data_IF_359681620829
#
_entry.id   IF_359681620829
#
_cell.length_a   1.000
_cell.length_b   1.000
_cell.length_c   1.000
_cell.angle_alpha   90.00
_cell.angle_beta   90.00
_cell.angle_gamma   90.00
#
_symmetry.space_group_name_H-M   'P 1'
#
loop_
_entity.id
_entity.type
_entity.pdbx_description
1 polymer ?
#
# COMPACT_ATOMS: atom_id res chain seq x y z
N UNK A 1 -0.67 25.11 3.02
CA UNK A 1 -0.91 24.53 1.36
C UNK A 1 0.46 24.05 1.13
N UNK A 2 0.48 22.90 1.29
CA UNK A 2 1.68 21.87 0.83
C UNK A 2 1.24 21.47 -0.43
N UNK A 3 1.91 22.25 -1.71
CA UNK A 3 2.31 22.08 -2.93
C UNK A 3 3.42 20.88 -2.91
N UNK A 4 2.99 19.93 -3.54
CA UNK A 4 4.03 18.93 -3.77
C UNK A 4 3.88 19.07 -5.24
N UNK A 5 5.40 19.51 -5.53
CA UNK A 5 5.68 20.58 -6.90
C UNK A 5 5.90 19.54 -7.82
N UNK A 6 5.35 20.26 -8.62
CA UNK A 6 5.09 19.04 -9.81
C UNK A 6 6.44 18.90 -10.17
N UNK A 7 7.51 18.71 -9.65
CA UNK A 7 9.30 18.68 -9.96
C UNK A 7 9.75 17.53 -9.19
N UNK A 8 9.07 16.52 -8.73
CA UNK A 8 9.49 15.27 -8.26
C UNK A 8 10.75 14.77 -9.76
N UNK A 9 11.93 14.33 -9.12
CA UNK A 9 12.87 14.41 -10.03
C UNK A 9 12.24 13.36 -10.70
N UNK A 10 12.57 12.90 -11.91
CA UNK A 10 12.46 11.61 -12.96
C UNK A 10 13.36 11.02 -12.03
N UNK A 11 12.83 10.04 -11.63
CA UNK A 11 13.81 8.97 -11.36
C UNK A 11 14.75 7.88 -12.69
N UNK A 12 15.59 8.89 -13.17
CA UNK A 12 16.69 7.88 -14.21
C UNK A 12 17.09 6.74 -13.30
N UNK A 13 16.91 5.42 -14.17
CA UNK A 13 17.28 3.97 -13.28
C UNK A 13 16.95 3.75 -12.01
N UNK A 14 15.72 3.45 -11.81
CA UNK A 14 15.67 1.75 -11.00
C UNK A 14 15.88 2.12 -9.61
N UNK A 15 16.51 3.16 -9.32
CA UNK A 15 16.72 3.62 -7.78
C UNK A 15 15.36 3.76 -6.88
N UNK A 16 15.17 3.50 -5.94
CA UNK A 16 14.31 3.86 -4.83
C UNK A 16 14.90 5.43 -4.10
N UNK A 17 13.67 6.50 -4.41
CA UNK A 17 14.30 7.45 -3.65
C UNK A 17 12.98 7.88 -2.75
N UNK A 18 13.42 8.30 -1.39
CA UNK A 18 12.53 8.40 -0.47
C UNK A 18 12.17 9.71 -0.64
N UNK A 19 10.81 9.91 -0.65
CA UNK A 19 9.82 11.07 -1.05
C UNK A 19 9.31 11.61 -0.20
N UNK A 20 9.49 11.34 1.22
CA UNK A 20 8.97 11.54 2.44
C UNK A 20 8.44 11.32 3.51
N UNK A 21 8.24 11.43 4.96
CA UNK A 21 7.74 11.12 5.84
C UNK A 21 6.89 11.98 6.38
N UNK A 22 5.74 10.91 6.67
CA UNK A 22 4.48 12.10 6.94
C UNK A 22 3.86 11.75 8.48
N UNK A 23 4.05 12.30 9.10
CA UNK A 23 2.65 12.21 10.67
C UNK A 23 1.59 13.12 10.46
N UNK A 24 0.30 12.52 10.53
CA UNK A 24 -0.80 13.39 10.24
C UNK A 24 -1.96 13.14 11.10
N UNK A 25 -2.31 14.09 11.88
CA UNK A 25 -3.49 13.79 12.82
C UNK A 25 -4.96 14.41 12.29
N UNK A 26 -4.42 14.79 10.93
CA UNK A 26 -5.95 14.85 9.71
C UNK A 26 -6.26 13.71 8.85
N UNK A 27 -6.92 13.30 8.41
CA UNK A 27 -7.35 11.84 7.54
C UNK A 27 -7.43 12.58 6.00
N UNK A 28 -7.62 14.16 5.76
CA UNK A 28 -7.63 14.51 4.73
C UNK A 28 -6.07 14.62 4.12
N UNK A 29 -5.34 14.92 5.28
CA UNK A 29 -4.12 14.87 5.21
C UNK A 29 -3.48 13.75 4.71
N UNK A 30 -3.51 12.48 5.14
CA UNK A 30 -3.42 11.34 4.63
C UNK A 30 -3.92 11.24 3.49
N UNK A 31 -5.03 11.54 2.94
CA UNK A 31 -5.69 11.42 1.67
C UNK A 31 -4.65 11.98 0.80
N UNK A 32 -3.84 13.43 0.95
CA UNK A 32 -3.64 13.84 -0.11
C UNK A 32 -2.03 13.23 -0.16
N UNK A 33 -1.47 12.54 0.69
CA UNK A 33 -0.09 12.14 1.50
C UNK A 33 0.00 10.98 0.27
N UNK A 34 -0.85 10.52 0.38
CA UNK A 34 -1.02 9.08 -0.64
C UNK A 34 -1.01 8.68 -1.60
N UNK A 35 -1.64 10.46 -2.43
CA UNK A 35 -1.33 10.36 -4.15
C UNK A 35 -0.10 9.69 -4.31
N UNK A 36 -0.68 8.97 -5.84
CA UNK A 36 -2.00 9.01 -6.73
C UNK A 36 -3.27 7.75 -6.23
N UNK A 37 -3.03 7.50 -5.36
CA UNK A 37 -4.10 7.27 -4.58
C UNK A 37 -5.74 8.23 -4.24
N UNK A 38 -6.74 7.50 -4.79
CA UNK A 38 -8.22 8.34 -4.89
C UNK A 38 -8.82 7.47 -3.75
N UNK A 39 -8.54 8.20 -2.27
CA UNK A 39 -8.85 7.41 -1.26
C UNK A 39 -9.22 8.63 -0.20
N UNK A 40 -10.64 7.83 0.56
CA UNK A 40 -11.28 8.20 1.35
C UNK A 40 -10.81 7.81 2.79
N UNK A 41 -10.62 8.40 3.61
CA UNK A 41 -9.94 8.05 4.98
C UNK A 41 -11.11 8.36 6.33
N UNK A 42 -11.62 7.28 7.07
CA UNK A 42 -12.61 7.70 7.63
C UNK A 42 -12.39 7.05 9.42
N UNK A 43 -11.73 7.74 10.33
CA UNK A 43 -11.75 7.05 12.04
C UNK A 43 -12.75 6.55 11.92
N UNK A 44 -12.32 5.24 12.61
CA UNK A 44 -13.69 5.02 13.41
C UNK A 44 -14.03 4.39 14.81
N UNK A 45 -12.39 4.86 15.82
CA UNK A 45 -12.77 4.86 17.27
C UNK A 45 -12.49 6.37 17.42
N UNK A 46 -13.12 6.64 18.89
CA UNK A 46 -12.54 7.75 19.38
C UNK A 46 -11.80 8.13 19.72
N UNK A 47 -11.18 9.60 20.20
CA UNK A 47 -9.50 9.79 19.75
C UNK A 47 -9.17 10.44 18.97
N UNK A 48 -8.09 11.41 19.16
CA UNK A 48 -7.50 11.84 18.17
C UNK A 48 -6.70 11.04 16.79
N UNK A 49 -6.89 11.17 15.64
CA UNK A 49 -6.25 10.77 14.31
C UNK A 49 -4.43 10.83 14.45
N UNK A 50 -3.86 9.34 14.24
CA UNK A 50 -2.84 9.48 14.49
C UNK A 50 -1.89 8.44 13.36
N UNK A 51 -1.45 8.89 12.22
CA UNK A 51 -1.26 8.13 10.73
C UNK A 51 0.16 8.45 10.62
N UNK A 52 1.09 7.58 10.29
CA UNK A 52 2.75 7.84 9.82
C UNK A 52 2.88 7.46 8.57
N UNK A 53 3.54 7.90 7.58
CA UNK A 53 3.71 7.22 6.09
C UNK A 53 5.05 7.77 6.19
N UNK A 54 5.64 6.78 5.62
CA UNK A 54 6.69 7.06 4.77
C UNK A 54 6.78 6.43 3.58
N UNK A 55 7.27 7.39 2.35
CA UNK A 55 6.90 7.12 1.13
C UNK A 55 8.51 6.87 0.32
N UNK A 56 8.46 5.63 -0.41
CA UNK A 56 9.82 5.73 -1.80
C UNK A 56 9.02 5.44 -2.57
N UNK A 57 9.35 6.34 -4.09
CA UNK A 57 9.37 5.72 -5.18
C UNK A 57 10.64 5.55 -6.29
N UNK A 58 10.09 5.04 -7.01
CA UNK A 58 11.09 4.53 -8.77
C UNK A 58 10.09 4.94 -9.87
N UNK A 59 10.73 5.00 -10.72
CA UNK A 59 10.00 4.68 -11.87
C UNK A 59 9.11 3.26 -12.23
N UNK A 60 7.91 3.37 -11.95
CA UNK A 60 6.79 2.41 -12.35
C UNK A 60 6.52 1.65 -10.49
N UNK A 61 7.38 2.10 -9.47
CA UNK A 61 6.81 1.60 -8.32
C UNK A 61 6.95 2.69 -6.96
N UNK A 62 5.90 2.57 -6.40
CA UNK A 62 6.02 3.07 -5.19
C UNK A 62 5.59 2.57 -4.19
N UNK A 63 6.27 2.88 -2.78
CA UNK A 63 6.28 1.81 -1.48
C UNK A 63 5.83 2.71 -0.41
N UNK A 64 4.83 2.21 0.10
CA UNK A 64 4.35 2.99 1.48
C UNK A 64 4.40 2.36 2.76
N UNK A 65 5.11 2.36 3.70
CA UNK A 65 5.34 2.09 4.91
C UNK A 65 4.07 2.98 5.55
N UNK A 66 3.30 2.49 6.10
CA UNK A 66 2.24 2.80 7.35
C UNK A 66 2.23 2.44 8.80
N UNK A 67 1.44 3.16 9.55
CA UNK A 67 0.88 3.02 10.87
C UNK A 67 0.28 3.75 10.88
N UNK A 68 -1.12 2.93 11.55
CA UNK A 68 -2.22 3.48 12.48
C UNK A 68 -2.03 3.41 13.56
N UNK A 69 -2.30 3.79 14.71
CA UNK A 69 -2.12 4.39 15.84
C UNK A 69 -4.05 4.16 15.92
N UNK A 70 -5.05 4.48 15.12
CA UNK A 70 -6.43 4.80 15.26
C UNK A 70 -6.82 4.00 14.49
N UNK A 71 -8.30 3.05 14.95
CA UNK A 71 -8.59 2.02 14.27
C UNK A 71 -9.32 2.75 12.65
N UNK A 72 -9.07 2.42 11.58
CA UNK A 72 -9.43 3.25 10.52
C UNK A 72 -10.15 2.02 8.94
N UNK A 73 -11.16 3.09 9.00
CA UNK A 73 -11.28 2.84 7.57
C UNK A 73 -11.17 2.85 6.25
N UNK A 74 -10.74 2.70 5.28
CA UNK A 74 -9.97 3.43 4.13
C UNK A 74 -10.71 2.95 2.69
N UNK A 75 -11.62 3.80 2.03
CA UNK A 75 -12.07 3.17 0.85
C UNK A 75 -11.46 4.40 -0.23
N UNK A 76 -11.44 3.76 -1.53
CA UNK A 76 -11.45 4.09 -2.53
C UNK A 76 -10.84 3.28 -3.86
N UNK A 77 -10.01 3.85 -4.77
CA UNK A 77 -9.40 3.35 -6.05
C UNK A 77 -8.07 3.58 -6.33
N UNK A 78 -7.54 2.01 -6.77
CA UNK A 78 -5.92 2.19 -6.76
C UNK A 78 -5.91 3.15 -7.84
N UNK A 79 -5.04 3.71 -8.35
CA UNK A 79 -4.17 4.58 -9.56
C UNK A 79 -4.42 3.57 -11.16
N UNK A 80 -5.13 3.91 -11.98
CA UNK A 80 -5.15 3.51 -13.34
C UNK A 80 -3.69 2.91 -13.87
N UNK A 81 -3.66 1.73 -14.24
CA UNK A 81 -2.87 1.11 -14.81
C UNK A 81 -1.62 0.45 -13.69
N UNK A 82 -1.75 0.57 -12.10
CA UNK A 82 -0.70 0.10 -11.23
C UNK A 82 -1.57 -1.11 -10.51
N UNK A 83 -0.60 -2.40 -10.43
CA UNK A 83 -0.72 -3.12 -9.56
C UNK A 83 -0.84 -2.61 -8.23
N UNK A 84 -1.31 -2.64 -6.74
CA UNK A 84 -1.53 -1.86 -5.47
C UNK A 84 -1.45 -3.81 -4.84
N UNK A 85 -0.35 -4.13 -3.54
CA UNK A 85 -1.41 -5.26 -3.12
C UNK A 85 -0.08 -4.39 -1.31
N UNK A 86 -1.07 -5.13 -0.26
CA UNK A 86 -0.55 -4.78 1.23
C UNK A 86 0.42 -5.89 1.52
N UNK A 87 0.94 -5.70 2.72
CA UNK A 87 1.99 -6.78 3.35
C UNK A 87 1.80 -6.13 4.73
N UNK A 88 0.75 -6.89 5.23
CA UNK A 88 0.65 -6.77 6.99
C UNK A 88 2.31 -7.07 7.49
N UNK A 89 2.89 -6.39 8.00
CA UNK A 89 3.97 -6.06 8.82
C UNK A 89 3.48 -6.76 10.58
N UNK A 90 2.87 -6.39 11.35
CA UNK A 90 2.33 -6.33 12.18
C UNK A 90 0.60 -6.58 12.00
N UNK A 91 0.22 -8.09 12.73
CA UNK A 91 -0.91 -8.20 12.53
C UNK A 91 -2.00 -7.61 14.11
N UNK A 92 -2.32 -7.24 13.82
CA UNK A 92 -3.50 -6.07 14.46
C UNK A 92 -4.73 -7.09 14.11
N UNK A 93 -5.40 -7.38 15.75
CA UNK A 93 -6.43 -8.41 15.65
C UNK A 93 -7.50 -7.61 14.60
N UNK A 94 -8.34 -7.66 14.48
CA UNK A 94 -9.53 -7.06 13.61
C UNK A 94 -9.35 -6.19 11.90
N UNK A 95 -8.29 -6.27 11.96
CA UNK A 95 -7.96 -6.05 10.47
C UNK A 95 -8.73 -6.89 9.43
N UNK A 96 -9.77 -5.95 8.83
CA UNK A 96 -10.88 -6.72 7.76
C UNK A 96 -10.30 -6.09 6.63
N UNK A 97 -10.65 -6.81 5.37
CA UNK A 97 -10.47 -6.16 4.02
C UNK A 97 -11.76 -6.89 3.20
N UNK A 98 -12.40 -6.10 2.74
CA UNK A 98 -13.98 -6.11 1.80
C UNK A 98 -14.45 -7.15 3.11
N UNK A 99 -14.58 -6.56 4.10
CA UNK A 99 -15.56 -7.40 5.12
C UNK A 99 -14.67 -8.31 6.07
N UNK A 100 -14.40 -9.09 5.08
CA UNK A 100 -13.22 -10.15 5.56
C UNK A 100 -12.27 -10.15 6.52
N UNK A 101 -12.06 -10.78 7.93
CA UNK A 101 -10.79 -11.01 8.43
C UNK A 101 -9.74 -10.89 7.75
N UNK A 102 -8.70 -9.85 7.51
CA UNK A 102 -7.08 -10.62 6.87
C UNK A 102 -6.62 -11.37 7.85
N UNK A 103 -6.01 -12.33 7.29
CA UNK A 103 -5.38 -13.68 7.91
C UNK A 103 -3.50 -13.10 7.70
N UNK A 104 -2.51 -13.77 8.20
CA UNK A 104 -1.54 -13.68 8.03
C UNK A 104 -1.02 -13.79 6.82
N UNK A 105 -1.64 -14.83 6.38
CA UNK A 105 -1.37 -15.46 4.36
C UNK A 105 -1.94 -14.80 3.25
N UNK A 106 -2.68 -13.87 3.94
CA UNK A 106 -3.52 -12.49 2.81
C UNK A 106 -2.81 -11.27 2.35
N UNK A 107 -2.65 -11.86 0.87
CA UNK A 107 -2.00 -10.43 0.85
C UNK A 107 -3.28 -9.63 0.17
N UNK A 108 -3.85 -8.69 0.21
CA UNK A 108 -4.90 -7.60 0.14
C UNK A 108 -4.31 -6.78 -1.14
N UNK A 109 -5.18 -7.19 -2.14
CA UNK A 109 -4.72 -6.41 -3.50
C UNK A 109 -5.58 -5.46 -3.47
N UNK A 110 -5.78 -4.61 -4.52
CA UNK A 110 -6.06 -3.11 -4.97
C UNK A 110 -5.83 -3.29 -6.52
N UNK A 111 -7.10 -3.65 -7.34
CA UNK A 111 -7.21 -3.36 -8.88
C UNK A 111 -7.64 -2.08 -8.99
N UNK A 112 -7.99 -1.83 -10.42
CA UNK A 112 -9.55 -1.20 -10.67
C UNK A 112 -11.05 -1.57 -10.58
N UNK A 113 -11.23 -1.12 -9.62
CA UNK A 113 -12.41 -1.20 -8.88
C UNK A 113 -12.98 -1.39 -7.61
N UNK A 114 -11.71 -0.78 -6.79
CA UNK A 114 -11.52 -0.07 -5.10
C UNK A 114 -11.35 -1.00 -4.40
N UNK A 115 -10.99 -0.27 -3.42
CA UNK A 115 -10.58 -0.85 -1.84
C UNK A 115 -11.11 -0.62 -0.88
N UNK A 116 -11.55 -1.77 0.00
CA UNK A 116 -12.48 -1.43 1.11
C UNK A 116 -11.61 -2.43 2.50
N UNK A 117 -10.72 -1.44 2.95
CA UNK A 117 -10.06 -2.24 4.35
C UNK A 117 -10.56 -1.31 5.72
N UNK A 118 -10.50 -2.23 6.47
CA UNK A 118 -10.44 -1.89 8.08
C UNK A 118 -9.05 -1.96 8.91
N UNK A 119 -8.23 -0.54 9.14
CA UNK A 119 -7.47 -1.01 9.81
C UNK A 119 -7.50 -0.84 11.19
N UNK A 120 -6.70 -2.43 11.58
CA UNK A 120 -6.75 -2.16 13.58
C UNK A 120 -5.93 -1.37 14.34
N UNK A 121 -6.51 -0.95 15.56
CA UNK A 121 -5.45 0.21 16.34
C UNK A 121 -3.78 -0.25 16.25
N UNK A 122 -3.00 0.35 15.88
CA UNK A 122 -1.82 -0.30 16.06
C UNK A 122 -0.80 -0.71 14.75
N UNK A 123 -2.08 -1.14 13.77
CA UNK A 123 -2.05 -1.65 12.73
C UNK A 123 -0.07 -1.31 11.77
N UNK A 124 0.51 -1.95 11.58
CA UNK A 124 1.45 -1.50 10.87
C UNK A 124 1.74 -2.33 8.95
N UNK A 125 1.60 -1.73 8.57
CA UNK A 125 1.70 -2.44 6.49
C UNK A 125 2.29 -1.96 5.77
N UNK A 126 2.74 -2.50 5.10
CA UNK A 126 3.47 -1.95 3.55
C UNK A 126 2.68 -1.95 2.19
N UNK A 127 2.36 -1.24 1.63
CA UNK A 127 1.38 -0.84 0.06
C UNK A 127 2.94 -0.68 -0.87
N UNK A 128 2.83 -1.53 -1.53
CA UNK A 128 3.23 -1.51 -3.00
C UNK A 128 2.75 -1.36 -3.79
N UNK A 129 2.85 -0.15 -4.96
CA UNK A 129 2.32 0.19 -6.01
C UNK A 129 3.03 -0.13 -7.34
N UNK A 130 2.88 -0.84 -8.24
CA UNK A 130 3.64 -1.53 -9.40
C UNK A 130 3.05 -0.68 -10.66
N UNK A 131 3.42 -0.52 -11.61
CA UNK A 131 2.83 0.07 -13.03
C UNK A 131 2.87 -1.86 -13.57
N UNK A 132 1.71 -1.59 -14.42
CA UNK A 132 1.70 -2.86 -14.70
C UNK A 132 2.66 -3.38 -16.25
N UNK A 133 3.07 -2.32 -16.74
CA UNK A 133 4.03 -2.71 -18.19
C UNK A 133 5.20 -3.13 -17.08
N UNK A 134 5.78 -2.50 -16.24
CA UNK A 134 6.92 -2.62 -15.83
C UNK A 134 6.91 -3.81 -15.43
N UNK A 135 5.78 -4.81 -14.37
CA UNK A 135 5.45 -5.95 -13.60
C UNK A 135 5.65 -7.13 -15.25
N UNK A 136 5.45 -6.61 -16.66
CA UNK A 136 4.83 -7.42 -17.31
C UNK A 136 6.49 -7.63 -17.94
N UNK A 137 7.22 -6.50 -18.24
CA UNK A 137 8.49 -6.79 -18.47
C UNK A 137 9.90 -6.68 -17.88
N UNK A 138 9.12 -7.14 -16.97
CA UNK A 138 10.08 -7.92 -15.41
C UNK A 138 10.05 -9.14 -15.38
N UNK A 139 9.03 -9.71 -15.88
CA UNK A 139 8.69 -11.39 -15.44
C UNK A 139 8.50 -12.03 -16.68
N UNK A 140 8.18 -13.02 -16.45
CA UNK A 140 8.11 -14.49 -17.64
C UNK A 140 7.01 -14.12 -18.23
N UNK A 141 6.53 -14.42 -18.93
CA UNK A 141 5.34 -14.26 -19.83
C UNK A 141 4.04 -14.95 -18.88
N UNK A 142 4.41 -16.03 -18.55
CA UNK A 142 3.67 -17.18 -17.85
C UNK A 142 3.16 -16.60 -16.80
N UNK A 143 4.16 -15.88 -15.61
CA UNK A 143 4.12 -15.48 -14.68
C UNK A 143 3.16 -13.76 -14.71
N UNK A 144 3.75 -13.38 -15.73
CA UNK A 144 3.17 -12.21 -15.58
C UNK A 144 1.42 -12.64 -15.82
N UNK A 145 1.02 -13.04 -16.97
CA UNK A 145 -0.30 -13.80 -17.42
C UNK A 145 -0.93 -14.53 -15.91
N UNK A 146 0.35 -14.88 -14.98
CA UNK A 146 -0.70 -15.41 -13.98
C UNK A 146 -0.88 -13.95 -12.70
N UNK A 147 0.06 -13.15 -12.63
CA UNK A 147 -0.40 -12.26 -11.50
C UNK A 147 -1.47 -11.13 -12.29
N UNK A 148 -1.76 -11.03 -13.58
CA UNK A 148 -2.58 -10.10 -14.03
C UNK A 148 -3.86 -10.78 -13.59
N UNK A 149 -4.61 -12.53 -13.50
CA UNK A 149 -5.05 -13.11 -13.04
C UNK A 149 -5.44 -13.23 -11.61
N UNK A 150 -3.98 -12.89 -11.18
CA UNK A 150 -4.38 -13.10 -9.44
C UNK A 150 -4.35 -11.36 -9.58
N UNK A 151 -4.34 -10.55 -10.04
CA UNK A 151 -4.59 -8.93 -9.20
C UNK A 151 -6.58 -8.96 -9.89
N UNK A 152 -6.96 -9.86 -10.71
CA UNK A 152 -8.65 -9.81 -10.73
C UNK A 152 -9.22 -10.03 -9.18
N UNK A 153 -8.09 -10.59 -8.07
CA UNK A 153 -8.61 -11.00 -6.92
C UNK A 153 -8.28 -10.03 -5.88
N UNK A 154 -9.54 -9.64 -4.96
CA UNK A 154 -9.30 -8.84 -4.08
C UNK A 154 -7.82 -9.40 -2.62
N UNK A 155 -7.80 -10.57 -2.84
CA UNK A 155 -7.00 -10.91 -1.92
C UNK A 155 -6.67 -12.61 -2.71
N UNK A 156 -4.85 -12.09 -2.37
CA UNK A 156 -4.34 -13.01 -2.68
C UNK A 156 -4.04 -13.88 -1.35
N UNK A 157 -3.94 -15.19 -1.80
CA UNK A 157 -3.26 -16.18 -0.06
C UNK A 157 -1.71 -17.05 -1.06
N UNK A 158 -1.06 -16.70 -0.14
CA UNK A 158 0.33 -17.38 0.22
C UNK A 158 0.41 -17.86 1.19
N UNK A 159 2.08 -18.62 1.72
CA UNK A 159 2.45 -19.44 2.54
C UNK A 159 2.89 -18.49 3.47
N UNK A 160 2.43 -18.34 5.14
CA UNK A 160 3.38 -17.35 5.74
C UNK A 160 4.77 -17.15 5.55
N UNK A 161 5.30 -18.14 5.10
CA UNK A 161 7.04 -17.87 5.09
C UNK A 161 6.76 -16.77 3.97
N UNK A 162 5.70 -16.99 3.04
CA UNK A 162 6.22 -16.19 1.43
C UNK A 162 6.04 -14.78 1.96
N UNK A 163 4.68 -14.29 2.78
CA UNK A 163 4.89 -13.08 3.50
C UNK A 163 5.69 -12.46 4.02
N UNK A 164 6.02 -13.30 5.23
CA UNK A 164 7.08 -12.77 5.91
C UNK A 164 8.38 -12.40 5.21
N UNK A 165 8.78 -13.18 4.29
CA UNK A 165 9.92 -12.88 3.29
C UNK A 165 9.65 -11.57 2.53
N UNK A 166 8.75 -11.33 1.82
CA UNK A 166 8.18 -10.15 0.64
C UNK A 166 7.83 -8.78 1.80
N UNK A 167 7.75 -8.96 3.33
CA UNK A 167 7.40 -8.11 3.91
C UNK A 167 8.78 -7.38 5.05
N UNK A 168 9.55 -8.66 4.73
CA UNK A 168 11.10 -8.58 5.67
C UNK A 168 12.08 -7.70 4.25
N UNK A 169 11.63 -8.35 2.78
CA UNK A 169 12.18 -7.35 1.91
C UNK A 169 11.99 -6.30 1.70
N UNK A 170 10.56 -5.77 1.64
CA UNK A 170 10.21 -4.58 0.78
C UNK A 170 10.19 -3.06 2.41
N UNK A 171 10.07 -4.24 4.02
CA UNK A 171 10.83 -3.20 4.62
C UNK A 171 12.28 -3.05 4.77
N UNK A 172 13.11 -3.85 4.43
CA UNK A 172 14.35 -3.53 4.07
C UNK A 172 14.87 -2.37 2.93
N UNK A 173 13.63 -2.22 2.06
CA UNK A 173 14.13 -1.49 0.86
C UNK A 173 13.25 -0.25 1.45
N UNK A 174 12.28 0.11 2.80
CA UNK A 174 12.16 1.24 3.43
C UNK A 174 12.45 1.78 4.40
N UNK A 175 13.60 0.91 4.72
CA UNK A 175 14.29 1.39 5.88
C UNK A 175 15.68 2.27 5.13
N UNK A 176 15.92 2.21 4.12
CA UNK A 176 17.12 3.07 3.25
C UNK A 176 16.93 4.75 3.44
#
# INVERSE_FOLDING_TARGET
>A
MLTIGADAPHPGTGQLVRVGTFISEDPWIQEQATAPWDIAVTPLSRGDYRHELVCLASAGLILYRERYWTRTRIQGLSPPGMFGFGVPLHEGRGTGWWGAPLHAQGLPTAMPGGMHVELAPNQQHLVALIDLGLLRDSLPHDLGVAVERAACRHLLTASRSAVARLGKALNALAGR
#
